data_IF_480892253351
#
_entry.id   IF_480892253351
#
_cell.length_a   1.000
_cell.length_b   1.000
_cell.length_c   1.000
_cell.angle_alpha   90.00
_cell.angle_beta   90.00
_cell.angle_gamma   90.00
#
_symmetry.space_group_name_H-M   'P 1'
#
loop_
_entity.id
_entity.type
_entity.pdbx_description
1 polymer ?
#
# COMPACT_ATOMS: atom_id res chain seq x y z
N UNK A 1 -0.75 3.31 10.57
CA UNK A 1 0.35 2.12 10.73
C UNK A 1 1.11 3.28 8.69
N UNK A 2 2.18 2.84 8.79
CA UNK A 2 2.55 2.91 7.56
C UNK A 2 4.14 2.42 7.15
N UNK A 3 4.12 1.64 5.95
CA UNK A 3 5.62 0.80 5.81
C UNK A 3 6.15 1.51 4.54
N UNK A 4 7.57 1.19 4.07
CA UNK A 4 7.78 1.37 3.02
C UNK A 4 7.76 0.17 2.11
N UNK A 5 7.44 -0.05 0.97
CA UNK A 5 6.95 -1.23 0.50
C UNK A 5 8.46 -1.63 -0.79
N UNK A 6 8.32 -0.44 -1.50
CA UNK A 6 9.58 -1.07 -2.63
C UNK A 6 10.14 0.84 -2.49
N UNK A 7 11.85 0.19 -2.63
CA UNK A 7 12.24 1.31 -2.59
C UNK A 7 13.57 1.45 -3.73
N UNK A 8 13.54 2.44 -4.54
CA UNK A 8 14.61 2.02 -6.01
C UNK A 8 15.10 3.53 -6.10
N UNK A 9 16.33 3.95 -6.79
CA UNK A 9 16.94 5.40 -6.77
C UNK A 9 15.85 5.97 -7.54
N UNK A 10 14.87 5.13 -8.69
CA UNK A 10 13.78 6.29 -9.13
C UNK A 10 12.27 6.14 -8.90
N UNK A 11 12.31 5.67 -7.69
CA UNK A 11 10.86 4.93 -7.03
C UNK A 11 10.53 4.42 -5.59
N UNK A 12 10.03 4.91 -4.82
CA UNK A 12 9.51 4.79 -3.59
C UNK A 12 7.58 4.05 -3.06
N UNK A 13 7.23 3.49 -2.86
CA UNK A 13 6.30 2.95 -3.02
C UNK A 13 6.04 2.39 -1.29
N UNK A 14 4.71 3.59 -0.54
CA UNK A 14 4.50 3.25 0.59
C UNK A 14 3.44 2.84 0.67
N UNK A 15 2.98 1.63 1.76
CA UNK A 15 1.46 1.28 2.26
C UNK A 15 1.16 2.16 3.55
N UNK A 16 -0.17 2.45 3.59
CA UNK A 16 -0.02 3.13 4.78
C UNK A 16 -1.86 2.75 5.11
N UNK A 17 -1.91 1.90 6.28
CA UNK A 17 -3.48 1.97 6.38
C UNK A 17 -3.54 2.65 8.15
N UNK A 18 -5.29 2.94 8.30
CA UNK A 18 -5.30 3.84 9.51
C UNK A 18 -7.11 2.95 9.29
N UNK A 19 -7.25 2.90 10.72
CA UNK A 19 -8.95 2.69 11.36
C UNK A 19 -9.81 3.67 11.40
N UNK A 20 -11.26 3.10 10.61
CA UNK A 20 -11.89 4.00 10.79
C UNK A 20 -13.53 3.35 10.94
N UNK A 21 -13.63 3.98 12.18
CA UNK A 21 -14.95 3.09 12.70
C UNK A 21 -14.22 1.70 13.22
N UNK A 22 -15.50 1.08 14.00
CA UNK A 22 -15.04 -0.42 14.69
C UNK A 22 -14.98 -1.33 13.32
N UNK A 23 -15.10 -1.16 12.10
CA UNK A 23 -14.75 -2.12 10.95
C UNK A 23 -14.33 -1.91 9.69
N UNK A 24 -14.02 -0.39 9.46
CA UNK A 24 -13.61 -0.22 8.49
C UNK A 24 -12.24 0.52 8.83
N UNK A 25 -11.29 -0.04 7.46
CA UNK A 25 -10.14 0.46 7.39
C UNK A 25 -9.83 1.20 6.09
N UNK A 26 -8.68 2.25 6.17
CA UNK A 26 -8.19 3.30 5.31
C UNK A 26 -7.15 2.59 4.39
N UNK A 27 -7.15 2.37 3.49
CA UNK A 27 -5.66 1.87 2.37
C UNK A 27 -5.40 2.79 1.94
N UNK A 28 -4.15 3.21 1.43
CA UNK A 28 -3.31 4.15 0.84
C UNK A 28 -1.87 3.48 0.20
N UNK A 29 -1.94 3.48 -1.09
CA UNK A 29 -0.16 3.32 -1.44
C UNK A 29 -0.05 4.60 -2.25
N UNK A 30 0.94 5.20 -1.81
CA UNK A 30 1.36 6.17 -1.85
C UNK A 30 3.23 6.23 -2.98
N UNK A 31 3.39 6.86 -3.59
CA UNK A 31 4.38 7.00 -4.67
C UNK A 31 5.10 8.43 -4.61
N UNK A 32 6.50 8.42 -4.28
CA UNK A 32 7.19 9.08 -4.72
C UNK A 32 8.52 9.28 -5.64
N UNK A 33 9.06 9.99 -6.04
CA UNK A 33 10.10 10.06 -7.37
C UNK A 33 10.82 10.69 -6.79
N UNK A 34 12.10 10.24 -6.13
CA UNK A 34 13.08 11.44 -5.40
C UNK A 34 13.58 12.69 -6.11
N UNK A 35 13.97 12.19 -7.30
CA UNK A 35 14.74 12.37 -8.88
C UNK A 35 13.80 13.69 -9.32
N UNK A 36 12.43 14.17 -8.94
CA UNK A 36 11.46 14.56 -9.58
C UNK A 36 11.94 16.26 -9.68
N UNK A 37 11.93 17.16 -10.54
CA UNK A 37 12.20 18.73 -9.87
C UNK A 37 11.15 19.30 -8.52
N UNK A 38 9.96 18.60 -8.81
CA UNK A 38 9.38 19.22 -7.13
C UNK A 38 8.86 17.41 -6.70
N UNK A 39 9.62 16.69 -6.24
CA UNK A 39 9.30 15.53 -5.44
C UNK A 39 8.36 15.95 -4.65
N UNK A 40 6.96 14.91 -4.87
CA UNK A 40 5.88 15.33 -3.93
C UNK A 40 5.31 13.35 -3.47
N UNK A 41 4.74 13.28 -2.75
CA UNK A 41 4.14 12.30 -2.69
C UNK A 41 2.77 12.06 -3.14
N UNK A 42 2.64 11.33 -3.92
CA UNK A 42 1.48 10.87 -4.70
C UNK A 42 0.42 9.67 -4.43
N UNK A 43 -0.74 9.90 -3.85
CA UNK A 43 -1.43 8.98 -3.87
C UNK A 43 -1.72 7.88 -5.13
N UNK A 44 -1.53 6.76 -5.29
CA UNK A 44 -1.69 6.28 -6.28
C UNK A 44 -3.11 5.35 -6.29
N UNK A 45 -3.12 4.73 -5.15
CA UNK A 45 -4.68 3.95 -4.67
C UNK A 45 -4.76 4.38 -3.49
N UNK A 46 -6.34 4.75 -3.41
CA UNK A 46 -6.91 4.62 -1.97
C UNK A 46 -8.10 3.73 -1.98
N UNK A 47 -8.76 3.68 -0.81
CA UNK A 47 -9.76 2.65 -0.33
C UNK A 47 -10.21 2.15 0.79
N UNK A 48 -11.53 1.74 1.00
CA UNK A 48 -12.20 1.66 2.21
C UNK A 48 -12.37 0.29 2.15
N UNK A 49 -11.77 -0.54 3.39
CA UNK A 49 -11.91 -2.13 3.55
C UNK A 49 -12.10 -2.41 4.26
N UNK A 50 -12.97 -3.77 4.50
CA UNK A 50 -13.60 -4.42 5.68
C UNK A 50 -12.04 -5.15 6.23
N UNK A 51 -12.04 -6.18 7.43
CA UNK A 51 -11.16 -6.47 7.92
C UNK A 51 -10.96 -8.05 6.85
N UNK A 52 -12.44 -8.09 6.52
CA UNK A 52 -12.16 -9.55 5.48
C UNK A 52 -11.72 -9.75 4.30
N UNK A 53 -11.95 -8.19 3.96
CA UNK A 53 -11.22 -7.66 2.45
C UNK A 53 -9.99 -7.30 3.13
N UNK A 54 -9.65 -7.54 3.85
CA UNK A 54 -7.59 -6.76 3.89
C UNK A 54 -7.21 -8.21 4.34
N UNK A 55 -8.04 -9.18 4.52
CA UNK A 55 -7.36 -10.52 4.71
C UNK A 55 -7.42 -11.21 3.42
N UNK A 56 -8.28 -11.07 2.24
CA UNK A 56 -8.70 -11.77 0.98
C UNK A 56 -7.36 -11.03 0.07
N UNK A 57 -7.00 -9.53 0.49
CA UNK A 57 -5.77 -9.33 -0.37
C UNK A 57 -4.56 -9.92 0.20
N UNK A 58 -4.91 -10.34 1.78
CA UNK A 58 -3.16 -10.74 2.50
C UNK A 58 -3.58 -12.16 1.42
N UNK A 59 -4.29 -13.24 1.53
CA UNK A 59 -4.23 -14.75 0.70
C UNK A 59 -3.64 -14.54 -0.76
N UNK A 60 -4.41 -13.24 -1.29
CA UNK A 60 -3.48 -12.90 -2.32
C UNK A 60 -2.61 -13.17 -2.35
N UNK A 61 -2.06 -11.94 -2.28
CA UNK A 61 -0.59 -12.06 -2.11
C UNK A 61 0.53 -13.16 -1.80
N UNK A 62 0.12 -13.38 -0.41
CA UNK A 62 0.27 -14.77 -0.12
C UNK A 62 0.44 -15.75 -1.44
N UNK A 63 -0.31 -16.38 -1.85
CA UNK A 63 -0.40 -17.11 -2.95
C UNK A 63 0.50 -16.97 -3.70
N UNK A 64 0.51 -15.44 -4.48
CA UNK A 64 1.33 -15.26 -5.69
C UNK A 64 2.71 -15.18 -5.22
N UNK A 65 3.16 -15.27 -4.01
CA UNK A 65 4.32 -15.00 -3.78
C UNK A 65 4.65 -16.33 -3.70
N UNK A 66 4.01 -17.75 -3.70
CA UNK A 66 3.93 -19.03 -3.83
C UNK A 66 4.41 -19.70 -4.49
N UNK A 67 3.14 -18.65 -5.47
CA UNK A 67 3.00 -19.73 -7.14
C UNK A 67 4.80 -19.10 -7.76
N UNK A 68 5.45 -18.31 -7.56
CA UNK A 68 6.63 -17.54 -7.69
C UNK A 68 7.76 -17.98 -7.69
N UNK A 69 7.65 -19.04 -6.36
CA UNK A 69 8.79 -19.53 -6.02
C UNK A 69 9.12 -21.10 -6.88
#
# INVERSE_FOLDING_TARGET
MRSLIQCTEAFELSASTSQHGPVGYHLKLIGFIPSAIHPEEQVRFQGMFSKTELQALRDFLDAAIKESA
#
